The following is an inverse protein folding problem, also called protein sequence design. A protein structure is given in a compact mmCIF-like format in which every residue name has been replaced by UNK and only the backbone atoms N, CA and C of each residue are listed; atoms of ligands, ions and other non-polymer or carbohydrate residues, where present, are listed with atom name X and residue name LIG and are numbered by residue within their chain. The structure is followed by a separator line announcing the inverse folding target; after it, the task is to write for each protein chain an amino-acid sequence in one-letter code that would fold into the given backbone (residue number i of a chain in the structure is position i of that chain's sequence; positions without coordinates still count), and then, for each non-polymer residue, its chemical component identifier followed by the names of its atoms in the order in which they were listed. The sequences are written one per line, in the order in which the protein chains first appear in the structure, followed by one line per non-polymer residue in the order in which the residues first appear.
data_IF_798186345461
#
_entry.id   IF_798186345461
#
_cell.length_a   1.000
_cell.length_b   1.000
_cell.length_c   1.000
_cell.angle_alpha   90.00
_cell.angle_beta   90.00
_cell.angle_gamma   90.00
#
_symmetry.space_group_name_H-M   'P 1'
#
loop_
_entity.id
_entity.type
_entity.pdbx_description
1 polymer ?
#
# COMPACT_ATOMS: atom_id res chain seq x y z
N UNK A 1 -84.32 -36.15 -52.45
CA UNK A 1 -84.67 -34.31 -52.49
C UNK A 1 -83.49 -33.71 -52.20
N UNK A 2 -82.01 -33.30 -52.79
CA UNK A 2 -80.97 -33.05 -52.30
C UNK A 2 -80.86 -31.69 -52.98
N UNK A 3 -80.68 -30.39 -51.93
CA UNK A 3 -80.24 -29.17 -52.43
C UNK A 3 -78.82 -29.37 -52.12
N UNK A 4 -77.93 -28.99 -53.37
CA UNK A 4 -76.62 -28.79 -53.14
C UNK A 4 -76.20 -27.16 -53.57
N UNK A 5 -75.82 -26.65 -51.80
CA UNK A 5 -74.98 -25.26 -52.23
C UNK A 5 -73.96 -25.52 -52.50
N UNK A 6 -73.19 -24.35 -53.49
CA UNK A 6 -72.03 -24.27 -54.19
C UNK A 6 -71.07 -23.03 -53.39
N UNK A 7 -70.65 -23.36 -52.68
CA UNK A 7 -69.78 -22.22 -52.08
C UNK A 7 -68.19 -21.80 -52.94
N UNK A 8 -68.90 -20.49 -52.76
CA UNK A 8 -67.58 -19.73 -53.62
C UNK A 8 -66.65 -19.24 -52.76
N UNK A 9 -65.05 -19.73 -52.70
CA UNK A 9 -63.70 -18.84 -52.15
C UNK A 9 -63.70 -18.20 -52.73
N UNK A 10 -63.39 -16.58 -51.98
CA UNK A 10 -63.01 -15.68 -52.45
C UNK A 10 -61.49 -15.57 -51.70
N UNK A 11 -60.25 -15.49 -52.74
CA UNK A 11 -59.01 -15.69 -51.81
C UNK A 11 -58.63 -14.34 -52.17
N UNK A 12 -58.60 -13.77 -50.82
CA UNK A 12 -57.83 -12.75 -50.18
C UNK A 12 -56.61 -13.08 -50.26
N UNK A 13 -55.84 -12.25 -51.04
CA UNK A 13 -54.37 -12.42 -51.15
C UNK A 13 -54.15 -11.52 -50.26
N UNK A 14 -53.21 -11.41 -49.13
CA UNK A 14 -52.48 -10.26 -48.44
C UNK A 14 -51.49 -10.34 -48.48
N UNK A 15 -51.13 -9.55 -48.97
CA UNK A 15 -49.56 -9.05 -49.29
C UNK A 15 -48.93 -8.07 -48.16
N UNK A 16 -48.33 -9.20 -47.49
CA UNK A 16 -47.59 -8.34 -46.12
C UNK A 16 -46.24 -7.70 -46.28
N UNK A 17 -45.91 -6.31 -46.82
CA UNK A 17 -44.76 -5.77 -46.88
C UNK A 17 -43.84 -5.53 -45.22
N UNK A 18 -43.15 -6.69 -45.73
CA UNK A 18 -42.00 -6.45 -44.09
C UNK A 18 -40.86 -5.90 -44.44
N UNK A 19 -40.88 -4.66 -43.64
CA UNK A 19 -40.24 -3.54 -43.46
C UNK A 19 -39.03 -4.38 -42.64
N UNK A 20 -37.96 -4.39 -42.91
CA UNK A 20 -36.59 -4.81 -42.51
C UNK A 20 -36.08 -3.41 -41.98
N UNK A 21 -36.60 -3.03 -40.47
CA UNK A 21 -35.69 -2.30 -40.00
C UNK A 21 -34.37 -2.97 -39.26
N UNK A 22 -33.35 -2.74 -40.06
CA UNK A 22 -32.04 -3.15 -39.50
C UNK A 22 -31.79 -2.08 -38.27
N UNK A 23 -31.50 -2.68 -37.33
CA UNK A 23 -31.07 -2.13 -36.19
C UNK A 23 -29.41 -2.31 -35.60
N UNK A 24 -29.14 -1.33 -36.52
CA UNK A 24 -27.87 -1.36 -36.15
C UNK A 24 -27.52 -0.89 -34.85
N UNK A 25 -27.01 -1.88 -34.09
CA UNK A 25 -26.76 -2.00 -32.86
C UNK A 25 -24.96 -0.81 -32.95
N UNK A 26 -25.53 0.27 -32.31
CA UNK A 26 -23.74 0.87 -32.16
C UNK A 26 -23.41 0.40 -31.26
N UNK A 27 -22.67 -0.56 -30.97
CA UNK A 27 -21.80 -1.23 -30.55
C UNK A 27 -20.63 0.28 -30.07
N UNK A 28 -20.81 0.92 -29.16
CA UNK A 28 -19.91 2.24 -28.48
C UNK A 28 -18.81 0.74 -28.08
N UNK A 29 -17.78 1.11 -28.18
CA UNK A 29 -16.69 0.30 -27.84
C UNK A 29 -16.64 0.67 -26.00
N UNK A 30 -17.08 -0.58 -25.15
CA UNK A 30 -17.70 -0.11 -23.79
C UNK A 30 -16.10 -0.57 -23.87
N UNK A 31 -14.85 1.00 -23.60
CA UNK A 31 -13.58 1.11 -22.51
C UNK A 31 -13.51 0.93 -21.65
N UNK A 32 -13.41 -0.84 -21.17
CA UNK A 32 -12.80 -1.27 -20.25
C UNK A 32 -11.56 -0.35 -20.00
N UNK A 33 -12.18 0.17 -18.94
CA UNK A 33 -10.96 1.04 -17.98
C UNK A 33 -10.19 0.21 -17.46
N UNK A 34 -8.79 -0.03 -17.62
CA UNK A 34 -8.09 -1.00 -17.39
C UNK A 34 -7.87 -1.00 -16.01
N UNK A 35 -8.22 -2.48 -15.23
CA UNK A 35 -7.93 -1.73 -13.55
C UNK A 35 -6.57 -1.68 -13.64
N UNK A 36 -6.18 -0.75 -12.92
CA UNK A 36 -4.75 -0.83 -12.12
C UNK A 36 -4.23 -1.85 -11.74
N UNK A 37 -3.41 -2.91 -11.87
CA UNK A 37 -2.59 -3.53 -10.73
C UNK A 37 -2.49 -3.33 -9.84
N UNK A 38 -2.86 -4.02 -8.50
CA UNK A 38 -3.07 -3.50 -6.95
C UNK A 38 -2.04 -4.67 -6.42
N UNK A 39 -1.33 -3.49 -5.28
CA UNK A 39 -1.07 -5.02 -4.12
C UNK A 39 -1.75 -4.21 -2.47
N UNK A 40 -2.19 -5.34 -2.37
CA UNK A 40 -2.64 -5.27 -0.81
C UNK A 40 -1.66 -5.86 0.33
N UNK A 41 -1.29 -5.05 0.80
CA UNK A 41 -0.10 -5.87 2.09
C UNK A 41 -1.07 -5.33 3.41
N UNK A 42 -1.87 -6.68 4.14
CA UNK A 42 -2.17 -6.24 5.73
C UNK A 42 -0.55 -6.54 6.38
N UNK A 43 -0.08 -5.58 7.71
CA UNK A 43 0.88 -5.52 8.51
C UNK A 43 0.47 -5.94 9.94
N UNK A 44 0.41 -7.28 10.13
CA UNK A 44 0.18 -7.65 11.83
C UNK A 44 0.96 -7.61 12.64
N UNK A 45 1.63 -7.00 13.21
CA UNK A 45 1.98 -6.68 14.70
C UNK A 45 1.92 -6.88 15.92
N UNK A 46 2.95 -7.67 16.33
CA UNK A 46 2.62 -7.94 18.23
C UNK A 46 3.11 -6.78 18.67
N UNK A 47 2.26 -6.62 19.54
CA UNK A 47 3.03 -5.46 20.48
C UNK A 47 2.81 -5.93 21.77
N UNK A 48 2.97 -6.75 22.68
CA UNK A 48 3.68 -7.17 23.57
C UNK A 48 4.31 -6.68 24.00
N UNK A 49 4.85 -6.79 25.48
CA UNK A 49 5.95 -6.45 26.41
C UNK A 49 7.47 -6.51 25.72
N UNK A 50 7.71 -7.83 24.49
CA UNK A 50 8.56 -8.00 24.37
C UNK A 50 9.05 -7.98 23.35
N UNK A 51 8.35 -7.22 22.55
CA UNK A 51 8.00 -6.35 20.92
C UNK A 51 9.05 -5.20 20.55
N UNK A 52 9.63 -4.31 21.41
CA UNK A 52 10.09 -3.27 21.30
C UNK A 52 10.85 -2.86 20.20
N UNK A 53 11.54 -3.72 20.20
CA UNK A 53 12.75 -4.61 18.83
C UNK A 53 12.39 -4.63 17.68
N UNK A 54 10.82 -5.15 17.29
CA UNK A 54 9.98 -5.40 16.02
C UNK A 54 9.42 -3.92 15.86
N UNK A 55 8.95 -3.18 16.70
CA UNK A 55 8.36 -1.89 16.17
C UNK A 55 9.08 -1.34 15.85
N UNK A 56 10.40 -0.94 16.76
CA UNK A 56 11.71 -0.05 16.05
C UNK A 56 11.61 -0.42 14.66
N UNK A 57 12.23 -1.63 14.37
CA UNK A 57 12.56 -1.72 13.32
C UNK A 57 11.25 -1.67 12.00
N UNK A 58 9.92 -1.93 12.06
CA UNK A 58 9.05 -1.54 11.57
C UNK A 58 8.69 0.08 11.17
N UNK A 59 8.73 0.58 12.23
CA UNK A 59 9.06 2.02 11.67
C UNK A 59 9.98 2.26 10.88
N UNK A 60 10.75 2.14 11.02
CA UNK A 60 12.15 2.35 10.13
C UNK A 60 12.09 2.04 8.67
N UNK A 61 11.41 0.50 8.42
CA UNK A 61 11.01 -0.30 7.22
C UNK A 61 9.69 0.05 6.42
N UNK A 62 8.74 0.90 6.88
CA UNK A 62 7.78 0.65 5.90
C UNK A 62 7.97 1.63 4.97
N UNK A 63 8.70 2.85 4.73
CA UNK A 63 9.28 3.63 3.32
C UNK A 63 9.85 2.41 2.86
N UNK A 64 11.00 1.34 3.39
CA UNK A 64 11.52 0.48 2.37
C UNK A 64 10.47 -0.79 1.53
N UNK A 65 9.43 -0.72 2.84
CA UNK A 65 8.48 -1.77 1.89
C UNK A 65 7.78 -1.67 0.79
N UNK A 66 7.41 0.21 1.06
CA UNK A 66 6.19 0.59 -0.08
C UNK A 66 7.45 0.79 -1.38
N UNK A 67 8.68 1.07 -1.03
CA UNK A 67 10.07 1.30 -2.37
C UNK A 67 9.75 0.29 -2.93
N UNK A 68 10.09 -0.73 -2.58
CA UNK A 68 10.15 -2.67 -2.90
C UNK A 68 9.05 -2.85 -3.66
N UNK A 69 7.86 -2.76 -3.19
CA UNK A 69 6.52 -3.14 -3.74
C UNK A 69 6.04 -1.89 -4.78
N UNK A 70 7.14 -0.33 -4.97
CA UNK A 70 7.03 0.23 -6.00
C UNK A 70 7.72 0.35 -6.90
N UNK A 71 8.81 -0.29 -7.14
CA UNK A 71 9.76 -1.07 -7.83
C UNK A 71 8.77 -2.19 -8.64
N UNK A 72 8.09 -2.94 -8.72
CA UNK A 72 7.29 -3.80 -9.54
C UNK A 72 6.83 -3.06 -10.33
N UNK A 73 6.70 -3.99 -11.26
CA UNK A 73 6.06 -3.68 -12.69
C UNK A 73 4.76 -4.53 -13.61
N UNK A 74 3.78 -4.23 -13.53
CA UNK A 74 2.84 -5.06 -14.22
C UNK A 74 2.83 -4.74 -15.82
N UNK A 75 3.03 -5.26 -16.75
CA UNK A 75 2.78 -4.33 -18.23
C UNK A 75 3.07 -3.33 -17.90
N UNK A 76 4.16 -3.18 -17.62
CA UNK A 76 4.82 -1.37 -17.46
C UNK A 76 3.99 -0.46 -16.69
N UNK A 77 3.02 -1.09 -15.69
CA UNK A 77 2.01 -0.31 -15.24
C UNK A 77 2.80 -0.45 -13.44
N UNK A 78 3.05 0.47 -13.16
CA UNK A 78 3.36 0.31 -11.45
C UNK A 78 1.57 -0.03 -10.69
N UNK A 79 1.96 -0.75 -9.82
CA UNK A 79 0.89 -1.20 -9.37
C UNK A 79 0.26 -0.17 -8.21
N UNK A 80 -1.26 0.01 -7.57
CA UNK A 80 -1.74 0.67 -6.61
C UNK A 80 -1.20 0.10 -5.77
N UNK A 81 -0.65 0.48 -4.20
CA UNK A 81 -0.33 -0.27 -3.50
C UNK A 81 -1.13 0.59 -2.16
N UNK A 82 -2.06 -0.47 -1.31
CA UNK A 82 -2.91 -0.16 -0.40
C UNK A 82 -2.13 -1.19 0.89
N UNK A 83 -1.82 -0.39 1.87
CA UNK A 83 -1.82 -0.93 3.52
C UNK A 83 -2.73 -1.02 4.57
N UNK A 84 -3.22 -2.11 5.12
CA UNK A 84 -3.60 -2.08 6.44
C UNK A 84 -2.69 -2.64 7.61
N UNK A 85 -2.54 -2.07 8.52
CA UNK A 85 -2.61 -2.08 9.69
C UNK A 85 -2.77 -2.56 11.31
N UNK A 86 -2.53 -3.64 12.07
CA UNK A 86 -2.96 -3.88 13.30
C UNK A 86 -2.45 -4.25 14.00
N UNK A 87 -2.29 -3.52 15.23
CA UNK A 87 -1.69 -4.14 16.23
C UNK A 87 -2.68 -5.62 17.53
N UNK A 88 -1.98 -6.74 17.64
CA UNK A 88 -2.59 -7.56 18.64
C UNK A 88 -1.17 -8.00 19.78
N UNK A 89 -1.56 -8.33 20.61
CA UNK A 89 -1.44 -9.00 21.95
C UNK A 89 -1.34 -7.31 23.14
N UNK A 90 -1.95 -6.52 23.01
CA UNK A 90 -2.22 -5.49 23.78
C UNK A 90 -2.64 -5.94 24.89
N UNK A 91 -2.75 -6.14 26.51
CA UNK A 91 -3.66 -6.42 27.39
C UNK A 91 -4.52 -5.52 27.49
N UNK A 92 -3.98 -3.54 26.97
CA UNK A 92 -5.60 -2.82 26.84
C UNK A 92 -6.53 -3.19 26.23
N UNK A 93 -6.45 -4.02 24.78
CA UNK A 93 -7.21 -4.03 23.75
C UNK A 93 -8.14 -5.55 24.32
N UNK A 94 -9.21 -4.93 23.37
CA UNK A 94 -10.50 -5.93 24.13
C UNK A 94 -10.52 -7.60 24.16
N UNK A 95 -10.35 -8.17 25.17
CA UNK A 95 -10.50 -9.91 25.45
C UNK A 95 -11.24 -10.50 24.08
N UNK A 96 -12.41 -10.04 24.52
CA UNK A 96 -13.88 -10.61 23.44
C UNK A 96 -13.22 -10.11 22.15
N UNK A 97 -12.64 -9.30 21.47
CA UNK A 97 -12.08 -9.39 20.22
C UNK A 97 -10.85 -10.08 19.97
N UNK A 98 -9.96 -10.70 21.11
CA UNK A 98 -8.60 -11.69 21.33
C UNK A 98 -7.83 -10.57 21.05
N UNK A 99 -8.01 -9.19 21.69
CA UNK A 99 -6.92 -8.40 21.42
C UNK A 99 -6.16 -8.20 20.66
N UNK A 100 -6.95 -7.96 19.66
CA UNK A 100 -6.54 -7.36 18.26
C UNK A 100 -7.08 -5.91 18.29
N UNK A 101 -6.50 -5.19 17.40
CA UNK A 101 -7.08 -3.66 16.60
C UNK A 101 -6.84 -3.59 15.92
N UNK A 102 -7.64 -3.20 14.70
CA UNK A 102 -7.33 -2.09 13.74
C UNK A 102 -6.80 -0.82 13.55
N UNK A 103 -5.52 -0.58 13.65
CA UNK A 103 -4.88 0.87 13.26
C UNK A 103 -5.31 1.24 11.96
N UNK A 104 -5.28 1.09 11.30
CA UNK A 104 -5.73 1.31 9.69
C UNK A 104 -6.15 0.48 8.85
N UNK A 105 -7.21 0.25 8.38
CA UNK A 105 -8.05 -0.17 7.64
C UNK A 105 -6.68 0.15 5.79
N UNK A 106 -7.22 -0.60 4.89
CA UNK A 106 -6.41 -0.53 3.71
C UNK A 106 -6.17 1.14 3.26
N UNK A 107 -5.36 1.52 2.97
CA UNK A 107 -5.00 3.17 2.25
C UNK A 107 -3.94 2.86 1.89
N UNK A 108 -3.82 4.27 0.83
CA UNK A 108 -2.95 4.54 0.01
C UNK A 108 -2.01 5.86 1.05
N UNK A 109 -2.69 6.34 1.95
CA UNK A 109 -2.12 7.51 2.74
C UNK A 109 -1.06 7.25 3.87
N UNK A 110 0.31 7.49 3.27
CA UNK A 110 1.63 6.55 3.76
C UNK A 110 1.36 7.33 4.90
N UNK A 111 1.16 8.54 5.20
CA UNK A 111 1.58 9.67 6.13
C UNK A 111 0.70 9.25 7.83
N UNK A 112 -0.33 8.75 7.15
CA UNK A 112 -1.82 8.54 8.19
C UNK A 112 -0.77 6.58 8.71
N UNK A 113 -0.30 6.19 7.89
CA UNK A 113 0.50 4.93 8.45
C UNK A 113 1.49 5.08 9.15
N UNK A 114 2.13 6.05 8.81
CA UNK A 114 4.08 6.09 9.36
C UNK A 114 3.27 6.65 10.65
N UNK A 115 2.43 7.72 10.65
CA UNK A 115 1.70 8.34 12.47
C UNK A 115 1.52 7.35 12.88
N UNK A 116 0.73 6.25 12.54
CA UNK A 116 0.04 5.02 13.38
C UNK A 116 1.03 4.13 13.99
N UNK A 117 2.00 3.96 13.20
CA UNK A 117 3.12 3.04 13.13
C UNK A 117 4.31 3.88 14.75
N UNK A 118 3.98 5.19 13.94
CA UNK A 118 5.08 5.73 15.50
C UNK A 118 4.41 5.87 16.62
N UNK A 119 2.89 5.93 16.75
CA UNK A 119 2.41 5.67 18.04
C UNK A 119 2.04 4.42 18.80
N UNK A 120 2.68 3.45 17.95
CA UNK A 120 3.05 1.98 18.34
C UNK A 120 3.74 2.24 19.85
N UNK A 121 3.52 1.46 21.30
CA UNK A 121 4.43 1.09 22.34
C UNK A 121 3.97 -0.25 22.69
N UNK A 122 4.46 -0.79 23.47
CA UNK A 122 4.44 -2.32 23.84
C UNK A 122 4.09 -2.06 25.14
N UNK A 123 2.97 -3.59 25.15
CA UNK A 123 2.40 -3.94 26.51
C UNK A 123 1.92 -5.06 26.52
N UNK A 124 2.26 -5.97 27.57
CA UNK A 124 1.85 -7.69 27.74
C UNK A 124 0.53 -8.05 27.69
N UNK A 125 0.26 -8.94 27.30
CA UNK A 125 -1.24 -9.10 26.71
C UNK A 125 -1.22 -10.97 26.35
N UNK A 126 -2.44 -11.18 26.01
CA UNK A 126 -1.97 -12.37 24.90
C UNK A 126 -2.25 -12.35 23.84
N UNK A 127 -1.40 -13.46 22.76
CA UNK A 127 -1.06 -13.08 21.54
C UNK A 127 -1.67 -13.98 20.36
N UNK A 128 -2.98 -13.58 20.21
CA UNK A 128 -3.98 -14.77 19.24
C UNK A 128 -3.55 -14.54 18.10
N UNK A 129 -2.67 -14.92 17.38
CA UNK A 129 -2.34 -14.90 15.98
C UNK A 129 -3.25 -15.76 15.19
N UNK A 130 -3.81 -16.59 15.48
CA UNK A 130 -5.09 -17.04 14.43
C UNK A 130 -6.25 -15.85 14.75
N UNK A 131 -6.25 -15.37 15.49
CA UNK A 131 -7.43 -14.46 15.60
C UNK A 131 -6.90 -13.05 14.73
N UNK A 132 -6.00 -12.98 14.92
CA UNK A 132 -5.58 -11.27 13.91
C UNK A 132 -5.52 -11.44 12.40
N UNK A 133 -5.17 -12.65 12.09
CA UNK A 133 -5.07 -13.01 10.57
C UNK A 133 -6.47 -13.36 9.97
N UNK A 134 -7.71 -14.06 11.07
CA UNK A 134 -9.04 -13.81 10.74
C UNK A 134 -9.89 -12.82 10.75
N UNK A 135 -9.25 -12.27 11.77
CA UNK A 135 -10.09 -11.00 11.74
C UNK A 135 -9.77 -9.91 10.42
N UNK A 136 -8.53 -9.68 10.35
CA UNK A 136 -7.85 -8.88 9.20
C UNK A 136 -8.84 -9.31 7.83
N UNK A 137 -8.97 -10.67 7.74
CA UNK A 137 -9.38 -11.54 6.44
C UNK A 137 -10.83 -11.12 6.31
N UNK A 138 -11.76 -10.68 7.10
CA UNK A 138 -13.15 -10.43 7.43
C UNK A 138 -13.59 -9.11 7.46
N UNK A 139 -12.65 -8.14 8.12
CA UNK A 139 -13.07 -6.66 8.06
C UNK A 139 -12.02 -6.00 6.79
N UNK A 140 -11.05 -6.73 6.36
CA UNK A 140 -10.21 -5.71 5.15
C UNK A 140 -11.42 -6.09 4.25
N UNK A 141 -11.67 -4.67 3.16
CA UNK A 141 -12.04 -4.97 2.18
C UNK A 141 -10.51 -5.65 0.89
N UNK A 142 -10.64 -6.93 1.04
CA UNK A 142 -9.88 -7.37 -0.02
C UNK A 142 -9.99 -7.62 -1.28
N UNK A 143 -9.57 -7.28 -2.37
CA UNK A 143 -10.32 -7.24 -3.53
C UNK A 143 -10.55 -8.25 -4.71
N UNK A 144 -11.20 -8.47 -5.17
CA UNK A 144 -11.82 -10.01 -5.52
C UNK A 144 -10.83 -10.59 -6.73
N UNK A 145 -10.27 -9.62 -7.71
CA UNK A 145 -9.38 -10.05 -8.65
C UNK A 145 -7.99 -10.96 -8.57
N UNK A 146 -8.23 -12.23 -9.02
CA UNK A 146 -7.16 -13.13 -8.92
C UNK A 146 -5.65 -12.54 -9.22
N UNK A 147 -5.61 -11.47 -10.22
CA UNK A 147 -4.73 -11.04 -10.38
C UNK A 147 -4.06 -10.11 -9.73
N UNK A 148 -4.27 -9.39 -9.07
CA UNK A 148 -3.82 -8.81 -7.81
C UNK A 148 -2.95 -9.59 -6.45
N UNK A 149 -2.35 -8.62 -6.29
CA UNK A 149 -1.42 -9.36 -5.33
C UNK A 149 -1.65 -8.88 -3.73
N UNK A 150 -2.40 -10.35 -2.93
CA UNK A 150 -3.10 -10.02 -1.92
C UNK A 150 -1.97 -10.95 -0.74
N UNK A 151 -1.66 -10.26 0.40
CA UNK A 151 -0.47 -10.51 1.17
C UNK A 151 -0.66 -9.91 2.68
N UNK A 152 -0.69 -11.20 3.61
CA UNK A 152 -0.51 -10.59 5.10
C UNK A 152 1.09 -11.18 5.75
N UNK A 153 1.52 -10.15 6.34
CA UNK A 153 2.94 -10.31 7.04
C UNK A 153 2.37 -10.16 8.73
N UNK A 154 2.62 -11.44 9.21
CA UNK A 154 2.85 -11.22 10.68
C UNK A 154 4.00 -11.97 11.47
N UNK A 155 3.94 -10.71 12.63
CA UNK A 155 5.53 -10.91 13.33
C UNK A 155 4.95 -10.83 14.76
N UNK A 156 5.52 -11.68 15.37
CA UNK A 156 5.43 -11.77 16.64
C UNK A 156 6.61 -13.25 17.52
N UNK A 157 6.45 -13.39 18.78
CA UNK A 157 7.39 -14.48 18.77
C UNK A 157 6.69 -15.76 20.37
N UNK A 158 5.26 -15.31 20.19
CA UNK A 158 4.67 -16.63 21.27
C UNK A 158 4.01 -17.79 20.23
N UNK A 159 3.75 -18.53 20.82
CA UNK A 159 3.13 -19.81 20.42
C UNK A 159 1.64 -18.96 19.62
N UNK A 160 1.98 -19.71 18.29
CA UNK A 160 1.14 -19.64 17.46
C UNK A 160 -0.31 -20.04 17.31
N UNK A 161 -0.56 -21.16 18.06
CA UNK A 161 -1.52 -21.61 18.48
C UNK A 161 -2.30 -20.78 19.94
N UNK A 162 -2.11 -19.94 20.17
CA UNK A 162 -2.66 -19.20 21.56
C UNK A 162 -3.79 -19.35 21.07
N UNK A 163 -4.86 -19.02 22.41
CA UNK A 163 -6.63 -18.55 21.66
C UNK A 163 -7.29 -20.05 20.92
N UNK A 164 -8.41 -19.29 20.88
CA UNK A 164 -9.39 -20.25 20.78
C UNK A 164 -9.97 -20.41 19.04
N UNK A 165 -9.41 -19.51 18.38
CA UNK A 165 -9.58 -19.28 17.24
C UNK A 165 -8.68 -20.27 16.37
N UNK A 166 -8.77 -21.32 15.87
CA UNK A 166 -8.11 -22.62 15.05
C UNK A 166 -7.21 -21.85 14.23
N UNK A 167 -5.66 -21.31 13.91
CA UNK A 167 -5.03 -20.99 12.83
C UNK A 167 -5.72 -21.77 11.57
N UNK A 168 -5.93 -22.98 11.26
CA UNK A 168 -6.67 -23.68 10.13
C UNK A 168 -7.31 -23.25 9.26
N UNK A 169 -8.19 -22.09 10.38
CA UNK A 169 -9.68 -21.44 10.18
C UNK A 169 -9.69 -20.56 9.56
N UNK A 170 -8.22 -19.40 9.65
CA UNK A 170 -7.83 -18.26 9.49
C UNK A 170 -7.04 -19.02 7.95
N UNK A 171 -6.20 -19.95 7.74
CA UNK A 171 -6.00 -20.31 6.39
C UNK A 171 -6.76 -20.91 5.38
N UNK A 172 -8.03 -21.44 6.11
CA UNK A 172 -9.12 -21.54 4.65
C UNK A 172 -9.24 -19.81 4.35
N UNK A 173 -9.80 -19.18 5.23
CA UNK A 173 -10.62 -17.93 4.88
C UNK A 173 -9.74 -17.27 3.75
N UNK A 174 -8.05 -17.38 4.28
CA UNK A 174 -7.03 -16.91 3.06
C UNK A 174 -6.62 -17.57 1.73
N UNK A 175 -6.97 -18.93 1.63
CA UNK A 175 -7.28 -19.20 0.44
C UNK A 175 -8.18 -18.75 -0.16
N UNK A 176 -9.34 -18.94 0.38
CA UNK A 176 -10.77 -18.55 -0.29
C UNK A 176 -11.07 -17.37 -0.77
N UNK A 177 -9.86 -16.17 0.03
CA UNK A 177 -9.72 -14.79 -0.51
C UNK A 177 -8.76 -14.69 -1.74
N UNK A 178 -7.64 -15.93 -1.56
CA UNK A 178 -6.55 -15.36 -2.37
C UNK A 178 -5.86 -14.97 -1.80
N UNK A 179 -5.45 -14.95 -0.59
CA UNK A 179 -4.54 -14.20 0.11
C UNK A 179 -3.35 -14.82 0.99
N UNK A 180 -2.14 -14.28 0.87
CA UNK A 180 -0.84 -15.07 1.18
C UNK A 180 -0.86 -14.96 2.28
N UNK A 181 -0.55 -15.62 3.39
CA UNK A 181 -0.02 -15.97 4.72
C UNK A 181 1.06 -15.83 4.68
N UNK A 182 1.98 -14.76 5.21
CA UNK A 182 3.45 -14.47 5.71
C UNK A 182 3.83 -14.48 7.19
N UNK A 183 4.54 -15.86 7.79
CA UNK A 183 4.74 -15.22 9.20
C UNK A 183 6.55 -14.95 9.53
N UNK A 184 6.37 -14.27 10.50
CA UNK A 184 8.14 -13.66 10.48
C UNK A 184 8.41 -13.98 12.16
N UNK A 185 8.65 -14.89 12.45
CA UNK A 185 9.32 -15.67 14.27
C UNK A 185 10.28 -13.73 14.45
N UNK A 186 10.27 -13.55 15.82
CA UNK A 186 11.27 -12.56 16.18
C UNK A 186 12.11 -13.87 17.09
N UNK A 187 12.85 -14.03 16.80
CA UNK A 187 13.46 -14.65 17.82
C UNK A 187 14.59 -16.09 17.21
N UNK A 188 15.01 -17.02 17.64
CA UNK A 188 15.46 -18.74 17.31
C UNK A 188 14.61 -19.26 16.27
N UNK A 189 15.32 -19.65 14.69
CA UNK A 189 14.77 -20.95 14.03
C UNK A 189 13.79 -21.67 15.10
N UNK A 190 14.61 -22.32 15.34
CA UNK A 190 14.16 -23.47 16.51
C UNK A 190 13.08 -23.52 17.21
N UNK A 191 13.24 -22.60 17.74
CA UNK A 191 11.97 -22.31 18.58
C UNK A 191 10.93 -21.63 18.28
N UNK A 192 11.09 -21.20 16.44
CA UNK A 192 9.71 -20.92 15.64
C UNK A 192 9.19 -21.69 15.50
N UNK A 193 9.81 -23.00 15.23
CA UNK A 193 9.00 -24.09 14.93
C UNK A 193 8.39 -25.13 15.93
N UNK A 194 8.90 -24.64 17.13
CA UNK A 194 8.49 -25.59 18.41
C UNK A 194 7.00 -24.68 18.42
N UNK A 195 7.49 -23.03 18.42
CA UNK A 195 6.13 -22.33 19.01
C UNK A 195 4.93 -21.99 17.42
N UNK A 196 5.06 -23.16 16.26
CA UNK A 196 3.97 -23.48 15.42
C UNK A 196 4.03 -22.29 14.11
N UNK A 197 4.78 -21.52 13.96
CA UNK A 197 5.20 -20.09 13.22
C UNK A 197 5.22 -20.94 11.85
N UNK A 198 5.96 -21.87 11.43
CA UNK A 198 5.90 -22.54 9.96
C UNK A 198 4.65 -23.26 9.63
N UNK A 199 4.09 -23.84 10.55
CA UNK A 199 2.51 -24.52 10.19
C UNK A 199 1.88 -23.53 9.81
N UNK A 200 1.80 -22.12 9.88
CA UNK A 200 0.13 -21.10 9.47
C UNK A 200 0.87 -20.63 8.16
N UNK A 201 2.15 -20.38 8.16
CA UNK A 201 2.24 -20.02 6.65
C UNK A 201 2.73 -20.99 5.57
N UNK A 202 2.85 -22.48 6.23
CA UNK A 202 2.63 -23.34 4.97
C UNK A 202 1.13 -23.33 4.52
N UNK A 203 -0.10 -23.70 5.45
CA UNK A 203 -0.95 -23.25 5.22
C UNK A 203 -2.02 -21.98 4.65
N UNK A 204 -1.04 -21.07 5.09
CA UNK A 204 -1.47 -20.00 3.98
C UNK A 204 -1.07 -19.75 2.61
N UNK A 205 -0.29 -20.60 2.21
CA UNK A 205 0.56 -20.45 0.63
C UNK A 205 2.13 -19.52 0.57
N UNK A 206 2.22 -19.30 1.84
CA UNK A 206 3.06 -18.18 2.53
C UNK A 206 4.20 -18.62 2.89
N UNK A 207 5.85 -17.76 3.23
CA UNK A 207 7.06 -18.46 3.98
C UNK A 207 7.02 -18.08 5.31
N UNK A 208 7.38 -18.83 6.19
CA UNK A 208 8.18 -18.88 7.65
C UNK A 208 9.54 -18.23 7.32
N UNK A 209 9.81 -16.98 8.03
CA UNK A 209 10.50 -16.19 7.97
C UNK A 209 11.55 -15.95 9.56
N UNK A 210 12.38 -15.88 10.24
CA UNK A 210 13.11 -15.47 11.31
C UNK A 210 14.15 -14.38 11.23
N UNK A 211 13.43 -13.77 12.27
CA UNK A 211 14.08 -12.31 12.37
C UNK A 211 14.89 -12.32 14.13
N UNK A 212 16.10 -11.48 13.24
CA UNK A 212 16.47 -11.30 15.38
C UNK A 212 15.56 -9.79 15.39
N UNK A 213 14.77 -9.28 16.39
CA UNK A 213 14.22 -8.08 16.76
C UNK A 213 15.23 -6.99 17.48
N UNK A 214 15.96 -7.66 17.95
CA UNK A 214 17.19 -6.77 18.60
C UNK A 214 18.22 -5.83 17.61
N UNK A 215 18.11 -6.87 16.03
CA UNK A 215 18.95 -6.37 15.41
C UNK A 215 19.37 -4.76 14.97
N UNK A 216 20.16 -4.10 15.26
CA UNK A 216 20.32 -2.70 14.25
C UNK A 216 20.01 -3.08 13.44
N UNK A 217 19.38 -2.28 12.76
CA UNK A 217 19.44 -1.77 11.18
C UNK A 217 20.87 -0.38 11.31
N UNK A 218 22.41 -1.44 10.49
CA UNK A 218 23.16 -0.57 10.41
C UNK A 218 22.85 0.26 9.21
N UNK A 219 22.74 1.81 9.76
CA UNK A 219 22.80 3.09 8.60
C UNK A 219 24.20 3.15 8.48
N UNK A 220 24.86 3.09 6.82
CA UNK A 220 25.55 2.84 5.83
C UNK A 220 25.63 4.50 5.90
N UNK A 221 26.35 5.30 6.10
CA UNK A 221 26.15 6.92 5.95
C UNK A 221 26.89 7.31 4.52
N UNK A 222 26.06 7.84 4.12
CA UNK A 222 26.86 7.92 2.57
C UNK A 222 27.32 9.78 2.29
N UNK A 223 27.79 9.65 1.62
CA UNK A 223 27.76 11.42 0.80
C UNK A 223 27.11 12.05 0.34
N UNK A 224 25.39 11.56 0.01
CA UNK A 224 24.67 12.01 -0.50
C UNK A 224 23.31 12.02 0.61
N UNK A 225 23.25 11.53 1.57
CA UNK A 225 22.14 11.55 2.48
C UNK A 225 21.62 13.26 3.14
N UNK A 226 22.79 13.98 3.52
CA UNK A 226 22.29 15.22 3.49
C UNK A 226 21.36 16.20 1.99
N UNK A 227 22.15 15.93 0.98
CA UNK A 227 21.82 16.40 -0.29
C UNK A 227 20.08 15.60 -0.91
N UNK A 228 19.55 14.48 -0.23
CA UNK A 228 18.38 13.91 -0.09
C UNK A 228 17.54 14.76 0.82
N UNK A 229 18.17 14.70 2.07
CA UNK A 229 17.24 15.35 2.99
C UNK A 229 16.63 17.28 2.85
N UNK A 230 17.88 17.66 1.84
CA UNK A 230 17.83 19.01 2.07
C UNK A 230 16.87 19.53 0.57
N UNK A 231 16.97 18.54 -0.08
CA UNK A 231 16.44 18.17 -1.35
C UNK A 231 14.16 17.95 -0.77
N UNK A 232 14.25 16.96 -0.17
CA UNK A 232 12.65 16.75 0.51
C UNK A 232 12.48 17.84 1.13
N UNK A 233 13.04 18.45 1.93
CA UNK A 233 12.99 19.68 2.28
C UNK A 233 12.32 21.26 1.30
N UNK A 234 13.07 20.96 0.13
CA UNK A 234 12.27 22.14 -0.96
C UNK A 234 11.46 21.01 -1.52
N UNK A 235 11.08 20.09 -1.76
CA UNK A 235 9.96 19.07 -1.94
C UNK A 235 9.03 19.48 -1.24
N UNK A 236 8.88 19.77 0.09
CA UNK A 236 7.54 20.03 0.48
C UNK A 236 7.15 21.51 0.76
N UNK A 237 8.04 22.53 0.22
CA UNK A 237 7.90 23.68 -0.26
C UNK A 237 6.93 23.81 -1.66
N UNK A 238 6.83 22.67 -2.78
CA UNK A 238 6.29 22.48 -3.56
C UNK A 238 4.74 22.14 -3.15
N UNK A 239 4.03 21.45 -2.26
CA UNK A 239 2.86 21.28 -1.86
C UNK A 239 1.79 22.37 -1.78
N UNK A 240 1.01 22.67 -1.95
CA UNK A 240 -0.12 23.70 -2.00
C UNK A 240 -1.47 23.00 -1.11
N UNK A 241 -1.44 23.31 -0.36
CA UNK A 241 -2.74 22.70 1.10
C UNK A 241 -3.94 23.31 0.33
N UNK A 242 -4.96 22.70 0.00
CA UNK A 242 -6.61 23.42 -0.06
C UNK A 242 -7.26 22.29 0.32
N UNK A 243 -8.78 22.38 0.36
CA UNK A 243 -10.07 21.85 1.21
C UNK A 243 -10.10 21.97 3.03
N UNK A 244 -11.01 21.46 3.59
CA UNK A 244 -10.98 21.78 4.88
C UNK A 244 -9.83 21.04 5.55
N UNK A 245 -9.49 19.91 5.41
CA UNK A 245 -7.85 19.04 6.03
C UNK A 245 -6.92 19.41 5.59
N UNK A 246 -6.56 20.42 4.22
CA UNK A 246 -5.63 20.52 3.63
C UNK A 246 -4.45 21.11 4.18
N UNK A 247 -4.36 22.25 5.51
CA UNK A 247 -3.67 22.90 5.89
C UNK A 247 -3.19 21.18 7.08
N UNK A 248 -4.46 20.71 7.68
CA UNK A 248 -4.02 19.61 8.79
C UNK A 248 -3.25 18.52 8.45
N UNK A 249 -3.45 18.22 6.93
CA UNK A 249 -3.04 16.55 6.08
C UNK A 249 -1.05 17.79 5.65
N UNK A 250 -1.24 18.35 5.26
CA UNK A 250 0.10 19.68 5.16
C UNK A 250 0.91 19.26 6.44
N UNK A 251 0.64 19.98 7.53
CA UNK A 251 1.14 19.93 8.65
C UNK A 251 1.17 17.98 9.31
N UNK A 252 0.76 17.48 8.41
CA UNK A 252 1.27 16.10 9.31
C UNK A 252 1.72 15.57 8.41
N UNK A 253 1.99 15.68 6.93
CA UNK A 253 3.10 15.62 5.87
C UNK A 253 4.71 15.95 6.77
N UNK A 254 4.87 17.01 7.17
CA UNK A 254 5.98 17.64 7.67
C UNK A 254 6.07 16.93 9.05
N UNK A 255 5.23 16.70 9.82
CA UNK A 255 5.23 15.86 11.12
C UNK A 255 5.98 14.82 11.08
N UNK A 256 5.64 13.63 10.02
CA UNK A 256 6.03 12.46 9.68
C UNK A 256 7.57 12.96 8.83
N UNK A 257 7.55 13.61 8.38
CA UNK A 257 9.24 13.74 8.22
C UNK A 257 10.32 14.18 9.47
N UNK A 258 9.66 14.63 10.15
CA UNK A 258 10.32 15.06 11.43
C UNK A 258 10.34 14.20 12.43
N UNK A 259 9.25 12.98 12.49
CA UNK A 259 10.08 11.75 13.16
C UNK A 259 10.40 10.95 12.64
N UNK A 260 10.22 10.38 11.26
CA UNK A 260 11.53 9.28 10.75
C UNK A 260 13.03 9.91 10.55
N UNK A 261 13.33 11.09 10.84
CA UNK A 261 14.20 11.78 10.97
C UNK A 261 15.06 11.79 12.45
N UNK A 262 14.03 11.93 13.43
CA UNK A 262 14.36 11.40 14.51
C UNK A 262 14.53 10.31 15.06
N UNK A 263 13.85 9.77 14.69
CA UNK A 263 14.08 8.09 14.68
C UNK A 263 15.28 7.45 14.00
N UNK A 264 15.42 7.43 12.60
CA UNK A 264 16.17 7.11 11.68
C UNK A 264 16.73 7.76 10.71
N UNK A 265 17.73 8.19 10.76
CA UNK A 265 18.26 8.67 9.32
C UNK A 265 18.06 7.98 7.80
N UNK A 266 18.11 6.95 7.84
CA UNK A 266 17.72 6.24 6.29
C UNK A 266 16.79 6.21 6.61
N UNK A 267 15.95 5.94 7.69
CA UNK A 267 14.23 5.99 7.28
C UNK A 267 13.64 7.59 6.82
N UNK A 268 14.00 8.21 6.93
CA UNK A 268 13.68 9.67 6.11
C UNK A 268 14.14 9.35 4.81
N UNK A 269 15.90 9.02 4.69
CA UNK A 269 16.40 9.19 3.56
C UNK A 269 14.84 8.42 2.15
N UNK A 270 15.02 6.91 2.83
CA UNK A 270 13.91 6.08 2.15
C UNK A 270 12.34 6.48 1.68
N UNK A 271 11.73 7.47 2.97
CA UNK A 271 10.80 8.44 2.68
C UNK A 271 10.88 9.29 1.48
N UNK A 272 11.86 9.89 1.47
CA UNK A 272 12.42 10.71 0.14
C UNK A 272 12.36 10.33 -0.81
N UNK A 273 12.66 9.61 -1.04
CA UNK A 273 12.61 8.61 -2.01
C UNK A 273 11.33 8.19 -2.40
N UNK A 274 10.86 7.71 -1.48
CA UNK A 274 8.89 7.59 -1.55
C UNK A 274 8.79 8.54 -2.44
N UNK A 275 8.01 9.80 -1.91
CA UNK A 275 8.05 11.19 -2.18
C UNK A 275 8.49 11.49 -3.10
N UNK A 276 9.47 11.14 -4.01
CA UNK A 276 10.08 11.56 -5.54
C UNK A 276 9.25 10.77 -6.54
N UNK A 277 8.64 9.80 -6.44
CA UNK A 277 8.10 9.08 -7.21
C UNK A 277 6.26 9.20 -6.74
N UNK A 278 5.69 10.13 -7.78
CA UNK A 278 4.50 10.58 -8.01
C UNK A 278 3.19 9.27 -8.10
N UNK A 279 3.95 8.04 -8.66
CA UNK A 279 3.04 7.06 -8.67
C UNK A 279 2.53 6.36 -7.36
N UNK A 280 3.55 6.45 -6.51
CA UNK A 280 3.51 6.13 -5.03
C UNK A 280 2.92 7.25 -3.85
N UNK A 281 3.26 8.05 -3.73
CA UNK A 281 3.34 9.04 -3.20
C UNK A 281 2.11 10.22 -3.51
N UNK A 282 0.95 10.73 -3.97
CA UNK A 282 0.12 11.34 -4.56
C UNK A 282 -1.15 11.53 -3.14
N UNK A 283 -1.45 12.97 -3.10
CA UNK A 283 -2.20 13.75 -2.53
C UNK A 283 -3.38 13.97 -3.05
N UNK A 284 -3.76 14.26 -3.94
CA UNK A 284 -4.62 14.91 -4.41
C UNK A 284 -6.18 15.38 -3.54
N UNK A 285 -6.39 14.61 -2.39
CA UNK A 285 -7.76 15.16 -1.88
C UNK A 285 -7.32 16.19 -0.95
N UNK A 286 -5.64 16.74 -0.86
CA UNK A 286 -5.50 18.23 -0.17
C UNK A 286 -4.70 18.53 -0.82
N UNK A 287 -3.58 18.25 -1.91
CA UNK A 287 -2.46 19.21 -2.40
C UNK A 287 -3.07 19.29 -3.77
N UNK A 288 -3.30 20.37 -4.27
CA UNK A 288 -3.43 21.42 -5.13
C UNK A 288 -2.97 20.83 -6.59
N UNK A 289 -1.44 20.87 -6.45
CA UNK A 289 -0.77 20.26 -7.82
C UNK A 289 -1.14 19.28 -8.02
N UNK A 290 -1.31 18.26 -7.10
CA UNK A 290 -1.73 16.69 -7.38
C UNK A 290 -2.67 16.27 -7.76
N UNK A 291 -4.25 17.17 -7.05
CA UNK A 291 -5.71 17.30 -7.93
C UNK A 291 -5.96 18.26 -9.48
N UNK A 292 -4.70 18.91 -9.99
CA UNK A 292 -4.98 19.67 -11.21
C UNK A 292 -4.00 18.60 -12.27
N UNK A 293 -3.03 17.45 -11.57
CA UNK A 293 -2.35 16.59 -12.24
C UNK A 293 -3.46 15.86 -12.81
N UNK A 294 -4.31 15.20 -12.25
CA UNK A 294 -5.67 14.27 -12.33
C UNK A 294 -7.10 14.84 -12.82
N UNK A 295 -7.44 16.32 -12.69
CA UNK A 295 -8.25 17.30 -13.17
C UNK A 295 -7.89 18.64 -13.52
N UNK A 296 -7.30 18.71 -15.32
CA UNK A 296 -6.61 20.13 -15.64
C UNK A 296 -8.00 21.36 -15.00
N UNK A 297 -9.27 20.62 -15.33
CA UNK A 297 -10.67 21.97 -14.93
C UNK A 297 -10.35 21.89 -12.99
N UNK A 298 -9.90 21.35 -12.74
CA UNK A 298 -10.44 21.21 -10.86
C UNK A 298 -9.95 22.56 -10.79
N UNK A 299 -9.01 23.82 -11.04
CA UNK A 299 -8.77 25.41 -10.42
C UNK A 299 -10.54 26.23 -10.44
N UNK A 300 -11.16 25.43 -11.68
CA UNK A 300 -12.53 26.12 -12.28
C UNK A 300 -13.70 25.94 -10.89
N UNK A 301 -13.19 24.76 -10.60
CA UNK A 301 -14.51 24.28 -9.71
C UNK A 301 -13.86 24.48 -8.24
N UNK A 302 -12.46 24.88 -7.52
CA UNK A 302 -12.04 24.98 -6.38
C UNK A 302 -12.64 26.24 -5.89
N UNK A 303 -12.98 25.72 -4.78
CA UNK A 303 -13.33 26.61 -3.39
C UNK A 303 -12.37 27.96 -2.58
N UNK A 304 -12.17 29.15 -3.53
CA UNK A 304 -10.18 29.73 -3.21
C UNK A 304 -10.25 29.83 -1.85
N UNK A 305 -11.89 29.87 -0.94
CA UNK A 305 -11.50 30.35 0.55
C UNK A 305 -10.69 29.44 1.66
N UNK A 306 -10.53 28.04 0.62
CA UNK A 306 -9.93 26.87 1.18
C UNK A 306 -8.42 26.89 0.74
N UNK A 307 -7.74 27.84 0.41
CA UNK A 307 -6.60 28.29 -0.24
C UNK A 307 -5.75 29.10 1.12
N UNK A 308 -4.42 28.73 0.96
CA UNK A 308 -3.44 29.68 1.69
C UNK A 308 -4.42 31.31 1.19
N UNK A 309 -3.82 32.08 2.17
CA UNK A 309 -4.49 33.80 2.01
C UNK A 309 -3.64 34.25 0.73
N UNK A 310 -2.41 34.05 0.63
CA UNK A 310 -1.34 34.14 -0.36
C UNK A 310 -1.26 34.17 -2.07
N UNK A 311 -2.66 33.33 -2.10
CA UNK A 311 -3.28 32.45 -2.76
C UNK A 311 -4.90 32.53 -3.41
N UNK A 312 -5.65 33.19 -2.16
CA UNK A 312 -7.13 33.27 -2.69
C UNK A 312 -7.63 34.52 -3.55
N UNK A 313 -6.68 35.35 -3.19
CA UNK A 313 -6.95 36.76 -4.31
C UNK A 313 -6.36 36.91 -5.62
N UNK A 314 -5.52 35.44 -6.17
CA UNK A 314 -5.13 35.38 -7.63
C UNK A 314 -6.09 34.72 -8.43
N UNK A 315 -6.23 35.26 -9.60
CA UNK A 315 -7.37 35.07 -10.64
C UNK A 315 -7.50 33.65 -10.88
N UNK A 316 -7.99 32.86 -12.00
CA UNK A 316 -7.87 31.41 -12.64
C UNK A 316 -6.33 31.44 -13.45
N UNK A 317 -5.97 32.31 -14.47
CA UNK A 317 -4.82 32.23 -14.96
C UNK A 317 -3.35 32.45 -13.92
N UNK A 318 -3.47 32.96 -13.10
CA UNK A 318 -2.46 33.30 -12.29
C UNK A 318 -2.35 32.22 -10.99
N UNK A 319 -3.76 31.84 -11.12
CA UNK A 319 -3.50 30.79 -10.11
C UNK A 319 -2.97 29.51 -10.49
N UNK A 320 -3.50 29.01 -11.83
CA UNK A 320 -3.24 28.27 -13.41
C UNK A 320 -1.69 28.14 -13.25
N UNK A 321 -0.89 29.24 -13.60
CA UNK A 321 0.44 29.69 -13.96
C UNK A 321 1.39 29.45 -12.60
N UNK A 322 0.65 30.00 -11.28
CA UNK A 322 1.48 29.28 -9.99
C UNK A 322 1.83 27.52 -9.74
N UNK A 323 0.61 27.26 -9.96
CA UNK A 323 0.18 25.58 -9.79
C UNK A 323 0.73 24.78 -10.85
N UNK A 324 1.49 25.31 -12.33
CA UNK A 324 1.84 24.40 -13.40
C UNK A 324 3.15 24.83 -12.71
N UNK A 325 4.05 25.96 -12.27
CA UNK A 325 5.49 26.34 -12.29
C UNK A 325 6.17 24.96 -10.66
N UNK A 326 4.78 25.65 -9.91
CA UNK A 326 4.93 24.57 -8.80
C UNK A 326 5.32 23.11 -9.21
N UNK A 327 4.06 22.56 -10.04
CA UNK A 327 4.52 20.85 -10.58
C UNK A 327 5.94 20.89 -11.46
N UNK A 328 5.72 21.73 -12.35
CA UNK A 328 7.31 21.80 -12.79
C UNK A 328 9.04 21.57 -11.86
N UNK A 329 8.51 22.64 -10.59
CA UNK A 329 9.79 22.36 -9.46
C UNK A 329 9.56 21.09 -8.89
N UNK A 330 8.50 20.74 -8.60
CA UNK A 330 8.25 19.46 -7.93
C UNK A 330 8.98 17.97 -8.82
N UNK A 331 8.66 17.83 -10.06
CA UNK A 331 9.10 17.64 -11.33
C UNK A 331 10.43 17.41 -10.82
N UNK A 332 11.65 18.79 -11.40
CA UNK A 332 12.49 18.79 -11.26
C UNK A 332 13.49 18.32 -10.19
N UNK A 333 12.67 18.43 -8.56
CA UNK A 333 13.06 18.19 -7.51
C UNK A 333 13.09 16.51 -7.41
N UNK A 334 12.07 15.61 -7.53
CA UNK A 334 11.79 14.05 -7.83
C UNK A 334 12.70 13.73 -8.50
N UNK A 335 12.84 13.56 -9.78
CA UNK A 335 14.52 13.15 -10.80
C UNK A 335 15.60 13.74 -9.76
N UNK A 336 15.49 14.85 -9.09
CA UNK A 336 17.09 14.56 -8.49
C UNK A 336 17.15 13.69 -7.46
N UNK A 337 16.40 13.91 -6.32
CA UNK A 337 15.80 12.68 -5.59
C UNK A 337 16.01 11.41 -5.72
N UNK A 338 15.51 10.84 -6.81
CA UNK A 338 15.86 9.81 -7.07
C UNK A 338 16.86 9.40 -8.29
N UNK A 339 17.68 10.32 -8.94
CA UNK A 339 19.27 10.28 -9.45
C UNK A 339 20.10 10.15 -8.44
N UNK A 340 19.89 10.55 -7.29
CA UNK A 340 20.95 10.58 -6.01
C UNK A 340 20.73 9.63 -4.69
N UNK A 341 19.34 9.17 -5.37
CA UNK A 341 19.08 7.88 -4.35
C UNK A 341 19.38 6.39 -4.76
N UNK A 342 19.86 6.72 -5.99
CA UNK A 342 20.22 5.64 -6.86
C UNK A 342 21.89 5.46 -6.94
N UNK A 343 22.51 6.98 -6.89
CA UNK A 343 23.98 6.88 -6.78
C UNK A 343 24.11 6.64 -5.01
N UNK A 344 23.39 7.03 -4.10
CA UNK A 344 23.49 6.12 -2.53
C UNK A 344 23.00 4.39 -2.81
N UNK A 345 22.09 4.25 -2.95
CA UNK A 345 22.03 2.61 -3.04
C UNK A 345 23.48 1.91 -3.57
N UNK A 346 23.87 2.54 -4.83
CA UNK A 346 24.91 1.88 -5.74
C UNK A 346 26.35 1.88 -4.51
N UNK A 347 25.89 3.13 -3.57
CA UNK A 347 27.44 3.54 -2.67
C UNK A 347 27.58 2.25 -1.64
N UNK A 348 26.36 1.83 -0.85
CA UNK A 348 25.63 1.23 0.18
C UNK A 348 26.11 -0.09 -0.45
N UNK A 349 25.89 -0.70 -1.64
CA UNK A 349 26.05 -2.05 -2.15
C UNK A 349 27.46 -2.43 -2.05
N UNK A 350 28.13 -1.22 -2.84
CA UNK A 350 29.84 -1.30 -2.79
C UNK A 350 30.25 -1.31 -1.20
N UNK A 351 29.99 -0.50 -0.27
CA UNK A 351 30.09 -0.87 0.80
C UNK A 351 29.52 -2.18 1.50
N UNK A 352 28.83 -2.54 1.21
CA UNK A 352 28.38 -3.83 1.84
C UNK A 352 29.50 -4.79 1.38
N UNK A 353 29.69 -5.11 0.21
CA UNK A 353 30.64 -5.57 -0.84
C UNK A 353 31.86 -5.63 -0.05
N UNK A 354 32.22 -4.75 0.35
CA UNK A 354 34.04 -4.38 0.95
C UNK A 354 34.22 -5.55 2.24
N UNK A 355 32.74 -4.93 2.81
CA UNK A 355 32.61 -5.17 4.17
C UNK A 355 31.97 -6.77 4.46
N UNK A 356 32.84 -7.56 4.06
CA UNK A 356 32.17 -9.39 3.68
C UNK A 356 32.20 -9.64 5.36
N UNK A 357 32.40 -9.45 6.21
CA UNK A 357 32.31 -9.62 7.81
C UNK A 357 30.19 -8.61 8.45
N UNK A 358 30.07 -8.51 7.56
CA UNK A 358 28.68 -7.78 7.52
C UNK A 358 27.58 -9.10 7.16
N UNK A 359 28.09 -10.47 7.33
CA UNK A 359 26.77 -11.36 7.18
C UNK A 359 25.95 -10.82 8.45
N UNK A 360 24.84 -10.20 8.63
CA UNK A 360 23.88 -9.63 9.02
C UNK A 360 22.53 -11.23 9.36
N UNK A 361 22.18 -11.12 10.38
CA UNK A 361 21.28 -11.97 10.81
C UNK A 361 20.05 -11.28 10.06
N UNK A 362 19.27 -11.95 9.72
CA UNK A 362 17.69 -11.40 9.00
C UNK A 362 17.27 -10.45 9.79
N UNK A 363 16.99 -9.05 9.41
CA UNK A 363 16.20 -8.42 9.96
C UNK A 363 14.87 -8.34 8.94
N UNK A 364 13.85 -7.60 9.90
CA UNK A 364 12.57 -7.54 9.36
C UNK A 364 12.52 -6.87 7.68
N UNK A 365 13.14 -6.10 7.23
CA UNK A 365 13.54 -5.32 5.80
C UNK A 365 13.84 -6.67 4.70
N UNK A 366 15.04 -6.89 5.55
CA UNK A 366 15.82 -8.25 4.01
C UNK A 366 14.50 -9.36 4.09
N UNK A 367 13.76 -9.91 5.19
CA UNK A 367 13.28 -10.95 4.81
C UNK A 367 11.80 -10.92 4.23
N UNK A 368 11.24 -9.28 4.17
CA UNK A 368 9.93 -8.95 3.70
C UNK A 368 10.58 -8.47 2.13
N UNK A 369 11.42 -8.01 1.87
CA UNK A 369 11.69 -7.65 0.66
C UNK A 369 12.10 -8.92 0.06
N UNK A 370 12.75 -10.17 0.49
CA UNK A 370 13.04 -11.03 -0.25
C UNK A 370 11.34 -11.84 -0.72
N UNK A 371 10.85 -11.75 0.63
CA UNK A 371 9.05 -12.67 0.20
C UNK A 371 8.15 -11.70 -0.61
N UNK A 372 8.53 -10.61 -0.87
CA UNK A 372 7.42 -9.64 -2.14
C UNK A 372 8.27 -9.72 -3.35
N UNK A 373 9.38 -10.12 -3.31
CA UNK A 373 10.11 -10.48 -4.43
C UNK A 373 9.91 -11.54 -5.27
N UNK A 374 9.98 -12.92 -4.26
CA UNK A 374 9.92 -13.68 -4.74
C UNK A 374 8.17 -14.10 -5.30
N UNK A 375 7.31 -13.72 -4.02
CA UNK A 375 5.44 -13.87 -4.31
C UNK A 375 5.03 -13.16 -5.49
N UNK A 376 5.39 -11.56 -5.57
CA UNK A 376 4.69 -10.97 -6.74
C UNK A 376 5.02 -11.39 -8.11
N UNK A 377 5.84 -12.11 -8.35
CA UNK A 377 6.50 -12.56 -9.65
C UNK A 377 5.53 -13.31 -10.17
N UNK A 378 4.24 -14.48 -9.43
CA UNK A 378 3.25 -15.40 -9.53
C UNK A 378 2.12 -14.37 -10.14
N UNK A 379 2.33 -12.97 -9.97
CA UNK A 379 1.46 -12.04 -10.22
C UNK A 379 1.72 -11.23 -11.44
N UNK A 380 2.80 -11.61 -12.26
CA UNK A 380 3.13 -11.44 -13.52
C UNK A 380 3.85 -10.01 -13.05
N UNK A 381 4.19 -9.72 -12.01
CA UNK A 381 4.98 -8.25 -11.17
C UNK A 381 6.58 -8.35 -11.26
N UNK A 382 7.34 -7.33 -12.17
CA UNK A 382 8.42 -7.67 -12.77
C UNK A 382 9.23 -6.76 -11.60
N UNK A 383 9.98 -7.15 -11.20
CA UNK A 383 11.17 -5.76 -10.05
C UNK A 383 12.23 -4.90 -11.29
N UNK A 384 12.11 -3.95 -11.38
CA UNK A 384 13.57 -3.89 -12.45
C UNK A 384 15.10 -2.84 -10.97
#
# INVERSE_FOLDING_TARGET
MKIIFKSIAFTFLFIATVSLFSFTKNNKPIIKKEKKPKIQAAILLDVSGSMDGLIEQAKAQLWNMVNVMGKAQCDNTTPQIEIALYEYGRSTNRPEDGYVKQLSAFTTDLDLLSKKLFSLTTNGGYEYCGQVIYTSLKELQWDAAPENYKVIFIAGNEDFLQGNLLYTKACDEAKNKGVIVNTIYCGDRMQGIREHWNLSSECGNGSFSVINQNEKIEDIPTPYDSTIIALNDKLNGTYISYGAMGYQQKQMQESVDRMNYSANKSAAIKRATVKSNANLYRNDSWDLVDACAGDEKFIEKLDRKTLPDSLQKKNAEELKKFVLAKKEQRTQLQNQIESISKKREDYISAERKKNATLNKEATLESEVEKIIKLQARKYNMKFN
#
